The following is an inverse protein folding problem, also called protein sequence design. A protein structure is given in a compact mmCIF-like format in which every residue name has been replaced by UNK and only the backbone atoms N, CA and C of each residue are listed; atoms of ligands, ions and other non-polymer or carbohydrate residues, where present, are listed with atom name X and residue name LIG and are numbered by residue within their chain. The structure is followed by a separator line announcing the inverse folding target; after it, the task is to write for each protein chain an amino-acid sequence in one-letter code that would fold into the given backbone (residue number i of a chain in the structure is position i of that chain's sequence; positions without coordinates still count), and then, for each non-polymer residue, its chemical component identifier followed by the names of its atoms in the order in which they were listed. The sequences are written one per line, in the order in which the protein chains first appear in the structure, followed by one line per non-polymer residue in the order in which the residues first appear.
data_IF_769471573776
#
_entry.id   IF_769471573776
#
_cell.length_a   1.000
_cell.length_b   1.000
_cell.length_c   1.000
_cell.angle_alpha   90.00
_cell.angle_beta   90.00
_cell.angle_gamma   90.00
#
_symmetry.space_group_name_H-M   'P 1'
#
loop_
_entity.id
_entity.type
_entity.pdbx_description
1 polymer ?
#
# COMPACT_ATOMS: atom_id res chain seq x y z
N UNK A 1 38.37 5.67 10.19
CA UNK A 1 36.76 5.81 11.01
C UNK A 1 36.09 6.40 9.53
N UNK A 2 35.88 5.58 8.50
CA UNK A 2 34.70 6.11 7.43
C UNK A 2 33.51 5.86 7.74
N UNK A 3 32.57 7.36 7.81
CA UNK A 3 31.06 7.08 7.65
C UNK A 3 30.89 6.98 6.88
N UNK A 4 30.14 5.94 6.02
CA UNK A 4 29.51 5.36 5.18
C UNK A 4 28.41 6.36 5.51
N UNK A 5 28.39 7.40 4.26
CA UNK A 5 26.90 8.11 4.11
C UNK A 5 25.64 6.91 3.26
N UNK A 6 24.50 6.46 4.20
CA UNK A 6 23.53 5.85 3.40
C UNK A 6 23.25 7.15 2.82
N UNK A 7 22.16 6.05 1.48
CA UNK A 7 21.71 6.86 0.64
C UNK A 7 20.54 7.14 1.16
N UNK A 8 19.69 8.29 1.03
CA UNK A 8 18.61 8.77 1.45
C UNK A 8 17.43 7.67 1.11
N UNK A 9 17.25 7.13 2.35
CA UNK A 9 16.29 6.13 2.16
C UNK A 9 14.80 6.39 1.38
N UNK A 10 14.25 5.40 0.54
CA UNK A 10 12.81 5.42 -0.17
C UNK A 10 11.73 5.21 1.16
N UNK A 11 11.43 6.16 1.71
CA UNK A 11 10.73 6.17 2.82
C UNK A 11 9.30 5.06 2.97
N UNK A 12 9.69 3.82 3.08
CA UNK A 12 8.21 2.88 3.16
C UNK A 12 7.37 3.04 4.39
N UNK A 13 6.37 3.34 4.15
CA UNK A 13 5.05 4.06 5.10
C UNK A 13 4.57 2.22 4.72
N UNK A 14 4.61 1.74 5.92
CA UNK A 14 3.34 1.07 6.10
C UNK A 14 1.77 1.07 6.91
N UNK A 15 0.88 1.04 5.68
CA UNK A 15 -0.18 1.20 6.26
C UNK A 15 -0.41 -0.38 6.74
N UNK A 16 0.09 -0.42 7.89
CA UNK A 16 -0.57 -1.80 8.83
C UNK A 16 -0.69 -1.48 9.92
N UNK A 17 -2.13 -2.04 10.48
CA UNK A 17 -2.56 -1.79 11.77
C UNK A 17 -1.60 -1.58 12.81
N UNK A 18 -2.07 -0.56 13.32
CA UNK A 18 -1.15 -0.76 15.14
C UNK A 18 -2.46 0.44 15.79
N UNK A 19 -3.21 -0.71 16.97
CA UNK A 19 -3.35 0.05 18.46
C UNK A 19 -2.47 0.80 18.76
N UNK A 20 -2.15 1.98 18.55
CA UNK A 20 -1.32 2.75 19.50
C UNK A 20 -1.78 4.37 18.93
N UNK A 21 -2.25 4.99 19.24
CA UNK A 21 -2.91 6.03 19.35
C UNK A 21 -2.11 7.61 19.12
N UNK A 22 -0.81 7.44 18.80
CA UNK A 22 0.05 8.66 18.84
C UNK A 22 0.41 9.01 17.35
N UNK A 23 1.16 7.52 17.07
CA UNK A 23 1.54 7.75 15.50
C UNK A 23 0.95 7.73 14.57
N UNK A 24 -0.39 7.29 14.42
CA UNK A 24 -1.26 7.35 13.55
C UNK A 24 -1.83 8.68 13.48
N UNK A 25 -2.22 9.60 14.39
CA UNK A 25 -2.23 11.01 14.07
C UNK A 25 -1.56 11.72 12.68
N UNK A 26 -0.66 11.66 13.09
CA UNK A 26 0.20 12.52 12.36
C UNK A 26 0.46 11.81 10.97
N UNK A 27 0.19 10.48 10.70
CA UNK A 27 0.60 10.45 9.39
C UNK A 27 -0.44 10.29 8.32
N UNK A 28 -2.31 10.43 9.52
CA UNK A 28 -3.30 10.62 8.71
C UNK A 28 -3.54 12.15 8.70
N UNK A 29 -2.96 13.48 9.30
CA UNK A 29 -2.61 14.15 8.99
C UNK A 29 -1.72 14.68 7.78
N UNK A 30 -0.58 14.24 7.76
CA UNK A 30 0.44 14.02 6.67
C UNK A 30 -0.25 13.44 5.33
N UNK A 31 -0.96 12.54 5.38
CA UNK A 31 -1.81 11.88 4.16
C UNK A 31 -3.28 12.75 4.10
N UNK A 32 -3.47 13.83 4.65
CA UNK A 32 -4.71 13.98 4.63
C UNK A 32 -4.86 16.11 3.85
N UNK A 33 -3.63 16.36 4.01
CA UNK A 33 -2.75 17.40 3.17
C UNK A 33 -1.85 17.10 2.02
N UNK A 34 -1.73 16.06 1.46
CA UNK A 34 -0.80 15.94 0.40
C UNK A 34 -1.58 16.04 -1.05
N UNK A 35 -1.75 16.49 -1.90
CA UNK A 35 -1.80 16.23 -3.02
C UNK A 35 -0.63 15.78 -3.61
N UNK A 36 -1.37 14.51 -4.68
CA UNK A 36 -0.51 13.64 -5.00
C UNK A 36 -0.79 13.46 -6.49
N UNK A 37 0.57 13.62 -7.43
CA UNK A 37 0.93 13.29 -8.75
C UNK A 37 1.03 11.80 -9.26
N UNK A 38 0.44 11.19 -10.17
CA UNK A 38 1.16 9.52 -11.02
C UNK A 38 1.01 8.73 -10.03
N UNK A 39 -0.03 7.94 -10.21
CA UNK A 39 -0.52 7.03 -9.42
C UNK A 39 0.09 5.39 -10.51
N UNK A 40 1.13 5.13 -10.11
CA UNK A 40 1.05 3.85 -10.04
C UNK A 40 1.25 2.44 -9.38
N UNK A 41 0.29 1.13 -9.57
CA UNK A 41 0.69 0.34 -8.81
C UNK A 41 0.94 -0.89 -9.32
N UNK A 42 2.01 -2.04 -8.40
CA UNK A 42 1.23 -3.59 -8.37
C UNK A 42 1.33 -4.76 -7.22
N UNK A 43 0.87 -5.79 -7.44
CA UNK A 43 0.19 -6.41 -6.34
C UNK A 43 1.84 -6.76 -5.41
N UNK A 44 1.74 -7.00 -4.34
CA UNK A 44 2.76 -7.71 -3.22
C UNK A 44 2.30 -9.07 -3.07
N UNK A 45 2.97 -9.30 -2.03
CA UNK A 45 2.77 -10.30 -1.21
C UNK A 45 3.74 -10.79 0.20
N UNK A 46 2.97 -10.91 0.99
CA UNK A 46 3.80 -10.93 2.21
C UNK A 46 3.23 -11.88 3.35
N UNK A 47 4.09 -12.80 4.21
CA UNK A 47 3.75 -13.90 4.93
C UNK A 47 4.22 -13.89 6.49
N UNK A 48 4.06 -13.60 7.38
CA UNK A 48 4.56 -13.49 8.67
C UNK A 48 3.86 -14.66 9.61
N UNK A 49 4.50 -15.45 10.01
CA UNK A 49 3.71 -16.38 11.09
C UNK A 49 3.24 -16.20 11.95
N UNK A 50 2.44 -17.02 12.35
CA UNK A 50 1.15 -16.46 13.58
C UNK A 50 1.90 -16.66 14.80
N UNK A 51 1.71 -15.96 16.09
CA UNK A 51 2.66 -16.18 17.00
C UNK A 51 3.44 -15.17 17.51
N UNK A 52 3.67 -14.43 16.45
CA UNK A 52 4.43 -13.23 17.01
C UNK A 52 4.06 -12.07 16.59
N UNK A 53 3.89 -11.40 18.21
CA UNK A 53 3.43 -9.80 18.31
C UNK A 53 4.22 -9.32 17.41
N UNK A 54 2.93 -9.18 16.06
CA UNK A 54 3.34 -8.14 14.79
C UNK A 54 3.71 -6.81 15.40
N UNK A 55 5.04 -6.53 14.98
CA UNK A 55 5.66 -5.15 15.20
C UNK A 55 6.10 -4.56 13.83
N UNK A 56 6.04 -3.27 14.02
CA UNK A 56 6.35 -2.84 12.46
C UNK A 56 8.15 -2.84 11.90
N UNK A 57 8.68 -3.78 12.78
CA UNK A 57 10.45 -3.81 13.00
C UNK A 57 10.36 -5.06 12.56
N UNK A 58 9.65 -6.23 12.43
CA UNK A 58 9.63 -7.57 12.33
C UNK A 58 9.31 -7.70 10.38
N UNK A 59 10.58 -8.29 9.89
CA UNK A 59 10.61 -8.17 8.58
C UNK A 59 9.70 -9.75 8.23
N UNK A 60 9.14 -9.48 7.25
CA UNK A 60 7.84 -10.87 6.61
C UNK A 60 9.21 -12.14 6.63
N UNK A 61 8.32 -13.58 7.13
CA UNK A 61 9.36 -14.81 7.08
C UNK A 61 9.76 -15.00 5.33
N UNK A 62 8.58 -14.96 4.51
CA UNK A 62 8.40 -14.52 2.87
C UNK A 62 7.86 -13.14 2.40
N UNK A 63 8.31 -13.21 1.23
CA UNK A 63 8.20 -11.74 0.90
C UNK A 63 7.70 -11.89 -0.92
N UNK A 64 6.85 -11.41 -1.51
CA UNK A 64 6.95 -10.90 -2.86
C UNK A 64 6.94 -9.61 -3.02
N UNK A 65 7.89 -8.89 -4.07
CA UNK A 65 7.72 -7.52 -4.59
C UNK A 65 6.80 -7.35 -5.96
N UNK A 66 5.86 -8.78 -6.12
CA UNK A 66 5.61 -8.58 -7.95
C UNK A 66 3.98 -9.37 -7.67
N UNK A 67 4.02 -10.00 -6.65
CA UNK A 67 3.13 -11.14 -6.04
C UNK A 67 3.07 -12.79 -7.56
N UNK A 68 4.43 -12.70 -7.41
CA UNK A 68 4.21 -13.75 -8.26
C UNK A 68 5.79 -14.80 -8.19
N UNK A 69 6.84 -13.59 -7.64
CA UNK A 69 7.87 -14.87 -7.14
C UNK A 69 8.07 -14.56 -5.58
N UNK A 70 8.09 -15.55 -4.46
CA UNK A 70 8.14 -15.43 -3.13
C UNK A 70 9.67 -15.59 -3.16
N UNK A 71 10.28 -14.70 -2.26
CA UNK A 71 11.65 -14.73 -1.22
C UNK A 71 11.63 -14.96 -0.26
N UNK A 72 12.39 -15.85 0.51
CA UNK A 72 12.25 -16.15 1.84
C UNK A 72 11.66 -18.04 2.30
N UNK A 73 10.98 -18.01 3.68
CA UNK A 73 10.33 -19.18 3.58
C UNK A 73 8.72 -18.97 3.60
N UNK A 74 7.95 -19.94 2.67
CA UNK A 74 8.68 -21.37 1.63
C UNK A 74 9.19 -20.68 0.94
N UNK A 75 8.74 -19.38 0.34
CA UNK A 75 9.72 -19.06 -1.23
C UNK A 75 8.92 -19.48 -2.06
N UNK A 76 9.37 -19.22 -3.36
CA UNK A 76 8.96 -20.08 -4.95
C UNK A 76 7.72 -19.42 -5.29
N UNK A 77 7.18 -20.17 -6.18
CA UNK A 77 5.85 -19.45 -6.91
C UNK A 77 4.32 -19.00 -5.74
N UNK A 78 4.36 -17.57 -5.92
CA UNK A 78 2.93 -17.53 -5.22
C UNK A 78 1.88 -18.12 -5.48
N UNK A 79 1.64 -18.07 -6.41
CA UNK A 79 0.01 -18.74 -7.12
C UNK A 79 -0.26 -20.27 -6.74
N UNK A 80 0.89 -20.95 -6.82
CA UNK A 80 0.63 -22.47 -6.26
C UNK A 80 1.49 -22.61 -4.61
N UNK A 81 1.50 -21.84 -3.90
CA UNK A 81 1.81 -21.90 -2.53
C UNK A 81 0.78 -21.60 -1.89
N UNK A 82 0.78 -22.73 -0.84
CA UNK A 82 0.03 -23.09 0.23
C UNK A 82 -0.58 -21.99 1.00
N UNK A 83 0.17 -21.46 1.47
CA UNK A 83 0.34 -20.57 2.36
C UNK A 83 -0.76 -18.99 1.80
N UNK A 84 -0.38 -19.13 0.42
CA UNK A 84 -1.26 -18.21 -0.93
C UNK A 84 -2.73 -18.62 -1.25
N UNK A 85 -3.22 -20.08 -0.54
CA UNK A 85 -4.72 -20.49 -0.83
C UNK A 85 -5.85 -19.86 0.67
N UNK A 86 -6.80 -19.82 0.28
CA UNK A 86 -8.07 -19.24 0.92
C UNK A 86 -8.43 -20.26 1.83
N UNK A 87 -8.61 -20.55 3.48
CA UNK A 87 -8.10 -21.16 4.40
C UNK A 87 -6.51 -21.44 4.98
N UNK A 88 -5.65 -20.96 4.68
CA UNK A 88 -4.27 -20.90 5.07
C UNK A 88 -4.24 -20.48 5.96
N UNK A 89 -5.06 -19.54 6.36
CA UNK A 89 -4.89 -18.95 7.76
C UNK A 89 -5.47 -19.73 9.02
N UNK A 90 -5.17 -19.25 10.45
CA UNK A 90 -5.38 -19.76 11.04
C UNK A 90 -6.52 -19.79 11.68
N UNK A 91 -7.67 -18.81 11.33
CA UNK A 91 -8.56 -18.82 11.66
C UNK A 91 -9.83 -19.45 10.42
N UNK A 92 -9.24 -20.63 9.69
CA UNK A 92 -9.66 -21.20 8.36
C UNK A 92 -10.62 -20.20 7.25
N UNK A 93 -10.35 -18.50 7.47
CA UNK A 93 -11.24 -18.40 6.78
C UNK A 93 -10.50 -17.27 5.81
N UNK A 94 -9.38 -16.62 6.06
CA UNK A 94 -8.08 -15.72 4.93
C UNK A 94 -7.01 -16.67 4.72
N UNK A 95 -6.19 -16.10 4.01
CA UNK A 95 -5.03 -16.31 3.32
C UNK A 95 -3.78 -16.23 4.52
N UNK A 96 -2.88 -17.24 4.67
CA UNK A 96 -1.59 -16.73 5.76
C UNK A 96 -0.76 -15.67 4.99
N UNK A 97 -0.57 -16.06 4.17
CA UNK A 97 -0.02 -15.02 3.02
C UNK A 97 -0.79 -13.35 2.68
N UNK A 98 -0.62 -12.55 3.26
CA UNK A 98 -1.22 -11.47 2.82
C UNK A 98 -0.94 -11.18 1.62
N UNK A 99 -2.22 -10.88 0.62
CA UNK A 99 -2.04 -10.44 -0.61
C UNK A 99 -1.77 -8.68 -0.11
N UNK A 100 -1.23 -7.95 -0.79
CA UNK A 100 -0.65 -6.49 -0.63
C UNK A 100 -0.79 -5.58 -1.87
N UNK A 101 -1.16 -4.33 -1.63
CA UNK A 101 -0.20 -3.76 -3.04
C UNK A 101 0.36 -2.53 -3.00
N UNK A 102 1.62 -2.25 -3.77
CA UNK A 102 2.06 -0.96 -3.42
C UNK A 102 1.55 -0.13 -4.56
N UNK A 103 1.43 1.28 -4.33
CA UNK A 103 0.88 2.17 -4.77
C UNK A 103 2.50 2.97 -4.31
N UNK A 104 2.75 4.01 -5.72
CA UNK A 104 3.76 5.02 -6.27
C UNK A 104 3.22 6.11 -6.69
N UNK A 105 3.53 7.20 -5.66
CA UNK A 105 2.91 8.40 -5.81
C UNK A 105 4.29 9.37 -5.40
N UNK A 106 3.61 10.32 -6.62
CA UNK A 106 4.83 11.53 -6.39
C UNK A 106 4.13 12.87 -6.06
N UNK A 107 4.78 13.68 -5.16
CA UNK A 107 4.26 14.64 -4.38
C UNK A 107 4.55 16.00 -5.47
N UNK A 108 3.59 17.12 -5.29
CA UNK A 108 3.77 18.01 -5.70
C UNK A 108 5.59 18.64 -5.57
N UNK A 109 6.32 18.91 -6.34
CA UNK A 109 7.73 19.02 -6.30
C UNK A 109 8.74 18.73 -5.94
N UNK A 110 8.35 17.35 -6.02
CA UNK A 110 9.35 16.32 -5.30
C UNK A 110 9.60 15.09 -6.90
N UNK A 111 10.98 14.52 -6.63
CA UNK A 111 11.27 13.72 -8.17
C UNK A 111 11.56 12.51 -7.21
N UNK A 112 11.31 12.22 -6.41
CA UNK A 112 11.45 10.62 -5.57
C UNK A 112 9.97 10.11 -4.94
N UNK A 113 9.30 9.48 -5.82
CA UNK A 113 8.14 8.77 -5.67
C UNK A 113 8.31 8.01 -3.85
N UNK A 114 6.72 8.44 -3.26
CA UNK A 114 7.10 7.44 -1.97
C UNK A 114 6.29 6.46 -2.63
N UNK A 115 6.71 4.97 -1.94
CA UNK A 115 5.95 3.87 -1.73
C UNK A 115 5.09 3.64 -0.72
N UNK A 116 3.64 3.06 -0.79
CA UNK A 116 2.95 2.79 -0.06
C UNK A 116 2.16 1.32 -0.03
N UNK A 117 2.78 0.77 0.85
CA UNK A 117 2.38 -0.46 1.01
C UNK A 117 0.52 -0.55 1.24
N UNK A 118 -0.62 -0.86 0.68
CA UNK A 118 -2.20 -1.25 0.90
C UNK A 118 -2.17 -2.20 1.82
N UNK A 119 -2.95 -2.54 2.82
CA UNK A 119 -3.55 -3.87 3.31
C UNK A 119 -4.25 -4.52 2.57
N UNK A 120 -4.92 -5.72 2.89
CA UNK A 120 -5.88 -6.58 2.09
C UNK A 120 -7.20 -5.60 2.09
N UNK A 121 -7.43 -5.12 3.35
CA UNK A 121 -8.70 -4.25 3.12
C UNK A 121 -8.79 -2.85 2.88
N UNK A 122 -7.71 -3.10 2.14
CA UNK A 122 -7.45 -1.32 1.51
C UNK A 122 -7.78 -1.54 -0.14
N UNK A 123 -7.53 -2.69 -0.87
CA UNK A 123 -7.47 -3.32 -2.29
C UNK A 123 -8.66 -3.20 -2.95
N UNK A 124 -9.39 -3.45 -2.25
CA UNK A 124 -11.27 -3.31 -2.72
C UNK A 124 -11.75 -1.80 -2.72
N UNK A 125 -11.87 -0.76 -1.79
CA UNK A 125 -11.95 0.32 -1.77
C UNK A 125 -10.40 0.89 -3.22
N UNK A 126 -9.39 0.77 -3.30
CA UNK A 126 -8.17 1.62 -3.97
C UNK A 126 -9.02 0.70 -5.59
N UNK A 127 -9.11 -0.17 -5.71
CA UNK A 127 -9.87 -1.12 -6.79
C UNK A 127 -10.93 -0.26 -7.86
N UNK A 128 -12.16 -0.12 -6.89
CA UNK A 128 -13.34 1.08 -6.98
C UNK A 128 -13.31 2.14 -7.48
N UNK A 129 -12.21 2.86 -6.77
CA UNK A 129 -11.44 4.40 -7.17
C UNK A 129 -11.03 4.13 -8.39
N UNK A 130 -9.98 3.36 -8.73
CA UNK A 130 -9.56 3.29 -10.33
C UNK A 130 -10.27 3.20 -11.00
N UNK A 131 -11.51 2.08 -10.87
CA UNK A 131 -12.47 2.16 -12.16
C UNK A 131 -13.59 3.29 -12.06
N UNK A 132 -13.93 4.00 -11.23
CA UNK A 132 -15.11 5.30 -11.15
C UNK A 132 -14.01 6.01 -11.80
N UNK A 133 -13.02 6.22 -11.12
CA UNK A 133 -12.51 7.40 -11.09
C UNK A 133 -11.42 7.50 -12.52
N UNK A 134 -10.94 6.31 -13.52
CA UNK A 134 -10.28 6.46 -14.27
C UNK A 134 -10.55 5.31 -15.29
N UNK A 135 -10.68 4.39 -15.03
CA UNK A 135 -11.41 3.12 -16.29
C UNK A 135 -12.32 3.04 -16.66
N UNK A 136 -13.51 3.69 -16.22
CA UNK A 136 -14.85 4.46 -17.12
C UNK A 136 -14.72 5.34 -18.11
N UNK A 137 -14.02 5.98 -17.19
CA UNK A 137 -13.18 7.74 -17.86
C UNK A 137 -12.48 7.82 -19.12
N UNK A 138 -11.98 6.27 -19.15
CA UNK A 138 -11.39 6.43 -20.36
C UNK A 138 -9.73 7.07 -20.22
N UNK A 139 -9.57 7.35 -18.90
CA UNK A 139 -8.11 8.24 -18.16
C UNK A 139 -6.89 7.37 -17.77
N UNK A 140 -5.63 8.00 -17.39
CA UNK A 140 -4.77 7.61 -17.52
C UNK A 140 -4.24 8.12 -15.74
N UNK A 141 -4.05 6.88 -14.93
CA UNK A 141 -4.06 7.45 -13.32
C UNK A 141 -2.40 8.58 -13.39
N UNK A 142 -1.78 8.69 -14.04
CA UNK A 142 -0.97 10.02 -14.03
C UNK A 142 -1.56 11.66 -13.78
N UNK A 143 -2.74 11.56 -14.99
CA UNK A 143 -3.14 12.67 -15.09
C UNK A 143 -4.17 12.89 -14.33
N UNK A 144 -4.26 12.97 -12.95
CA UNK A 144 -5.34 13.56 -11.94
C UNK A 144 -4.52 13.65 -10.47
N UNK A 145 -4.60 14.56 -10.02
CA UNK A 145 -4.76 14.96 -8.67
C UNK A 145 -5.90 14.00 -7.51
N UNK A 146 -4.76 13.25 -6.58
CA UNK A 146 -5.07 12.30 -5.71
C UNK A 146 -5.39 12.35 -3.96
N UNK A 147 -5.88 12.31 -3.60
CA UNK A 147 -6.49 13.07 -2.12
C UNK A 147 -6.79 11.32 -1.61
N UNK A 148 -5.28 11.21 -0.61
CA UNK A 148 -5.19 9.82 0.24
C UNK A 148 -5.45 9.48 1.66
N UNK A 149 -6.72 9.07 2.78
CA UNK A 149 -6.71 8.94 3.55
C UNK A 149 -7.02 7.96 4.63
N UNK A 150 -6.90 7.93 5.44
CA UNK A 150 -7.20 6.53 6.44
C UNK A 150 -8.84 6.94 7.05
N UNK A 151 -9.65 5.38 6.89
CA UNK A 151 -10.37 5.98 8.16
C UNK A 151 -10.56 4.58 8.65
N UNK A 152 -11.02 4.55 10.06
CA UNK A 152 -10.99 3.64 10.89
C UNK A 152 -12.17 2.73 11.34
N UNK A 153 -11.77 1.56 11.07
CA UNK A 153 -13.06 0.28 11.05
C UNK A 153 -13.19 -0.41 12.01
N UNK A 154 -13.80 -1.47 12.45
CA UNK A 154 -13.93 -1.86 13.61
C UNK A 154 -14.03 -3.20 13.48
N UNK A 155 -13.82 -4.42 13.04
CA UNK A 155 -13.97 -5.44 12.89
C UNK A 155 -15.09 -6.37 13.90
N UNK A 156 -16.12 -7.60 13.48
CA UNK A 156 -16.88 -8.01 14.21
C UNK A 156 -16.34 -8.57 15.82
N UNK A 157 -14.63 -9.05 15.93
CA UNK A 157 -14.72 -9.32 17.55
C UNK A 157 -13.73 -7.51 17.78
N UNK A 158 -14.14 -6.67 17.27
CA UNK A 158 -13.95 -5.65 18.02
C UNK A 158 -12.44 -5.21 18.33
N UNK A 159 -11.49 -5.45 17.31
CA UNK A 159 -10.32 -5.16 16.51
C UNK A 159 -10.37 -4.28 15.91
N UNK A 160 -9.92 -2.72 16.11
CA UNK A 160 -9.63 -1.76 15.53
C UNK A 160 -8.90 -1.82 14.26
N UNK A 161 -9.31 -1.30 12.66
CA UNK A 161 -7.87 -1.40 11.23
C UNK A 161 -8.32 -0.08 10.76
N UNK A 162 -7.64 -0.04 9.81
CA UNK A 162 -7.06 1.61 9.14
C UNK A 162 -7.60 1.14 7.76
N UNK A 163 -8.82 1.38 7.43
CA UNK A 163 -8.73 1.46 5.45
C UNK A 163 -8.20 2.74 4.77
N UNK A 164 -7.60 2.67 3.49
CA UNK A 164 -7.34 3.73 2.97
C UNK A 164 -8.74 4.41 2.33
N UNK A 165 -8.75 5.57 2.15
CA UNK A 165 -9.32 6.26 1.59
C UNK A 165 -9.00 7.01 0.16
N UNK A 166 -9.58 7.28 -1.22
CA UNK A 166 -9.15 7.52 -2.07
C UNK A 166 -10.31 8.45 -2.79
N UNK A 167 -9.69 9.97 -3.10
CA UNK A 167 -10.45 10.77 -3.38
C UNK A 167 -10.02 11.35 -5.05
N UNK A 168 -10.28 11.90 -6.03
CA UNK A 168 -10.28 12.41 -7.30
C UNK A 168 -10.27 13.97 -7.08
N UNK A 169 -9.42 14.93 -7.09
CA UNK A 169 -9.29 15.78 -6.27
C UNK A 169 -9.36 16.76 -7.51
N UNK A 170 -8.74 16.91 -8.81
CA UNK A 170 -8.91 17.44 -10.21
C UNK A 170 -8.07 16.65 -11.14
N UNK A 171 -7.57 16.78 -12.46
CA UNK A 171 -7.73 16.47 -13.42
C UNK A 171 -6.72 17.72 -14.12
N UNK A 172 -5.22 17.08 -14.54
CA UNK A 172 -4.56 18.14 -15.35
C UNK A 172 -4.84 17.96 -16.93
N UNK A 173 -4.39 19.46 -17.52
CA UNK A 173 -4.94 19.87 -18.53
C UNK A 173 -3.65 20.02 -19.52
N UNK A 174 -3.45 20.43 -20.61
CA UNK A 174 -2.71 21.26 -21.58
C UNK A 174 -1.21 20.80 -21.05
N UNK A 175 -0.41 21.68 -20.76
CA UNK A 175 0.89 21.38 -20.87
C UNK A 175 0.93 20.76 -19.19
N UNK A 176 0.28 21.18 -18.34
CA UNK A 176 0.29 20.48 -17.00
C UNK A 176 0.35 18.82 -17.26
N UNK A 177 -0.44 19.10 -18.19
CA UNK A 177 -0.40 16.70 -18.33
C UNK A 177 0.48 16.46 -19.22
N UNK A 178 1.10 17.28 -20.15
CA UNK A 178 2.83 17.34 -20.78
C UNK A 178 3.84 17.07 -19.97
N UNK A 179 4.06 17.69 -18.81
CA UNK A 179 4.77 17.94 -18.15
C UNK A 179 4.70 16.34 -16.98
N UNK A 180 3.81 15.93 -17.05
CA UNK A 180 3.69 14.80 -15.89
C UNK A 180 4.00 13.57 -16.76
N UNK A 181 3.81 13.84 -18.18
CA UNK A 181 4.54 12.99 -19.26
C UNK A 181 5.86 12.07 -19.20
N UNK A 182 6.54 13.14 -19.28
CA UNK A 182 8.22 13.20 -19.38
C UNK A 182 9.13 12.64 -17.84
#
# INVERSE_FOLDING_TARGET
HAKTDAAPGLHRLLLGRKTGCQGTARLIDLLQTLEWRGLFSHASCAYWPEGDEYSDDVPPLCSSVDGKQGYGEPGGVCETCALSQFGSASNGRGKACKNMRVLYLLRSGEFMPLAINLSPTSISPFREFLNQGFVFRNRATYGSLVEIGLKRQTNPEGKDYSVATFKRLGDFHGDQLAAVRK
#
